data_IF_913383110023
#
_entry.id   IF_913383110023
#
_cell.length_a   1.000
_cell.length_b   1.000
_cell.length_c   1.000
_cell.angle_alpha   90.00
_cell.angle_beta   90.00
_cell.angle_gamma   90.00
#
_symmetry.space_group_name_H-M   'P 1'
#
loop_
_entity.id
_entity.type
_entity.pdbx_description
1 polymer ?
#
# COMPACT_ATOMS: atom_id res chain seq x y z
N UNK A 1 -1.22 -11.23 10.71
CA UNK A 1 -0.57 -9.79 11.41
C UNK A 1 -0.13 -9.31 9.94
N UNK A 2 -0.90 -8.34 9.66
CA UNK A 2 -0.68 -7.75 8.32
C UNK A 2 0.36 -6.33 8.65
N UNK A 3 1.64 -6.57 8.34
CA UNK A 3 2.65 -5.65 8.28
C UNK A 3 2.99 -4.47 6.84
N UNK A 4 2.39 -3.58 6.86
CA UNK A 4 2.31 -2.44 5.76
C UNK A 4 4.00 -2.12 5.66
N UNK A 5 5.04 -2.50 4.73
CA UNK A 5 6.21 -1.99 4.52
C UNK A 5 6.27 -1.05 3.55
N UNK A 6 6.11 0.65 4.00
CA UNK A 6 6.26 1.33 2.21
C UNK A 6 8.00 1.27 2.07
N UNK A 7 8.56 1.45 0.91
CA UNK A 7 9.51 1.19 0.65
C UNK A 7 9.72 2.19 -0.39
N UNK A 8 10.13 3.24 -0.19
CA UNK A 8 10.25 4.92 -1.52
C UNK A 8 11.58 4.51 -1.38
N UNK A 9 11.49 4.37 -3.01
CA UNK A 9 12.89 4.42 -3.44
C UNK A 9 13.67 5.76 -3.02
N UNK A 10 13.30 6.50 -2.37
CA UNK A 10 14.24 7.39 -1.87
C UNK A 10 13.38 7.33 -0.29
N UNK A 11 14.56 7.33 0.21
CA UNK A 11 14.66 6.84 2.13
C UNK A 11 13.55 7.52 2.69
N UNK A 12 12.78 7.07 3.80
CA UNK A 12 12.17 7.48 4.66
C UNK A 12 12.13 5.90 5.55
N UNK A 13 11.79 6.50 7.15
CA UNK A 13 12.01 5.46 8.45
C UNK A 13 10.67 4.79 8.78
N UNK A 14 10.92 4.08 9.57
CA UNK A 14 9.86 2.60 10.18
C UNK A 14 8.91 3.24 11.13
N UNK A 15 7.66 2.54 10.70
CA UNK A 15 6.31 2.77 11.53
C UNK A 15 5.98 1.68 11.83
N UNK A 16 5.19 1.76 13.27
CA UNK A 16 4.93 0.31 13.57
C UNK A 16 2.95 0.40 13.75
N UNK A 17 2.62 -0.44 13.12
CA UNK A 17 1.48 -0.89 12.59
C UNK A 17 0.60 -1.88 13.94
N UNK A 18 0.47 -1.53 14.86
CA UNK A 18 -0.64 -1.73 15.83
C UNK A 18 -2.10 -1.63 15.59
N UNK A 19 -2.30 -0.78 14.61
CA UNK A 19 -3.84 0.13 14.68
C UNK A 19 -4.57 0.01 13.24
N UNK A 20 -3.82 -0.47 12.25
CA UNK A 20 -4.86 0.07 11.28
C UNK A 20 -6.03 -0.82 10.71
N UNK A 21 -7.19 -1.02 11.29
CA UNK A 21 -8.10 -2.09 10.76
C UNK A 21 -9.43 -1.46 9.45
N UNK A 22 -8.53 -0.03 9.47
CA UNK A 22 -9.44 0.94 8.81
C UNK A 22 -8.98 1.16 7.02
N UNK A 23 -9.64 1.98 6.27
CA UNK A 23 -8.89 2.49 4.91
C UNK A 23 -7.76 3.78 5.53
N UNK A 24 -8.92 4.57 6.24
CA UNK A 24 -7.75 5.48 6.75
C UNK A 24 -6.43 5.46 7.75
N UNK A 25 -6.38 4.48 7.94
CA UNK A 25 -5.32 3.51 8.50
C UNK A 25 -4.11 3.40 7.78
N UNK A 26 -4.59 2.76 6.87
CA UNK A 26 -3.49 2.62 5.61
C UNK A 26 -3.20 3.90 4.51
N UNK A 27 -4.05 4.67 4.44
CA UNK A 27 -3.66 6.36 4.14
C UNK A 27 -2.97 7.11 4.68
N UNK A 28 -3.29 6.77 5.98
CA UNK A 28 -2.30 7.97 6.94
C UNK A 28 -0.91 7.02 6.97
N UNK A 29 -0.75 6.20 6.95
CA UNK A 29 0.67 5.72 7.29
C UNK A 29 1.20 5.13 5.37
N UNK A 30 0.44 5.55 4.62
CA UNK A 30 1.19 5.86 3.31
C UNK A 30 1.86 7.54 3.53
N UNK A 31 0.86 8.36 3.92
CA UNK A 31 1.31 9.84 4.33
C UNK A 31 2.20 9.88 5.03
N UNK A 32 2.04 9.05 5.64
CA UNK A 32 3.43 9.34 6.43
C UNK A 32 4.68 8.70 6.39
N UNK A 33 4.77 7.80 5.71
CA UNK A 33 6.07 7.58 4.78
C UNK A 33 6.51 7.81 3.67
N UNK A 34 5.63 8.74 2.89
CA UNK A 34 5.88 9.87 1.94
C UNK A 34 5.80 10.99 1.99
N UNK A 35 5.47 12.11 3.28
CA UNK A 35 5.54 13.10 3.16
C UNK A 35 6.27 13.18 4.46
N UNK A 36 7.02 11.97 5.10
CA UNK A 36 7.59 12.37 6.48
C UNK A 36 6.96 13.25 8.08
N UNK A 37 5.46 13.13 7.33
CA UNK A 37 5.06 14.16 8.51
C UNK A 37 3.36 13.16 8.87
N UNK A 38 2.73 13.08 9.71
CA UNK A 38 1.57 12.55 10.50
C UNK A 38 0.71 13.37 9.74
N UNK A 39 -0.57 12.83 9.06
CA UNK A 39 -1.96 12.94 8.53
C UNK A 39 -2.64 13.70 9.37
N UNK A 40 -2.40 15.05 9.91
CA UNK A 40 -3.65 16.11 10.51
C UNK A 40 -5.07 15.32 10.55
N UNK A 41 -5.52 15.54 9.00
CA UNK A 41 -6.70 15.42 8.68
C UNK A 41 -7.29 13.91 8.65
N UNK A 42 -8.50 13.85 8.62
CA UNK A 42 -9.33 12.50 8.96
C UNK A 42 -9.98 12.02 7.92
N UNK A 43 -10.74 13.00 6.95
CA UNK A 43 -11.41 12.44 5.69
C UNK A 43 -10.27 11.20 4.59
N UNK A 44 -10.81 10.34 4.61
CA UNK A 44 -10.71 9.16 3.44
C UNK A 44 -9.74 9.97 1.95
N UNK A 45 -10.94 10.92 1.62
CA UNK A 45 -10.75 11.64 0.43
C UNK A 45 -9.68 12.35 0.42
N UNK A 46 -9.47 13.05 1.24
CA UNK A 46 -8.52 14.19 1.80
C UNK A 46 -7.24 13.75 1.72
N UNK A 47 -7.60 12.41 2.25
CA UNK A 47 -5.90 11.24 2.96
C UNK A 47 -5.87 11.05 1.28
N UNK A 48 -6.14 10.34 0.21
CA UNK A 48 -6.46 9.83 -1.30
C UNK A 48 -5.71 11.07 -2.00
N UNK A 49 -6.47 11.94 -1.67
CA UNK A 49 -6.02 13.17 -2.67
C UNK A 49 -4.31 13.66 -1.98
N UNK A 50 -4.05 13.56 -1.01
CA UNK A 50 -2.19 13.79 -0.75
C UNK A 50 -2.03 12.60 -1.17
N UNK A 51 -1.88 11.41 -0.54
CA UNK A 51 -1.29 10.14 -1.33
C UNK A 51 -1.21 10.91 -3.04
N UNK A 52 -1.97 10.87 -3.71
CA UNK A 52 -1.90 11.26 -5.01
C UNK A 52 -0.59 12.30 -5.50
N UNK A 53 -1.11 13.59 -5.15
CA UNK A 53 -0.14 14.66 -5.20
C UNK A 53 1.47 14.35 -4.73
N UNK A 54 1.19 13.59 -3.55
CA UNK A 54 2.40 13.12 -2.81
C UNK A 54 3.60 11.99 -3.68
N UNK A 55 2.88 11.44 -4.97
CA UNK A 55 3.80 10.08 -5.15
C UNK A 55 3.36 10.57 -7.33
N UNK A 56 2.75 11.25 -7.26
CA UNK A 56 2.28 11.88 -8.68
C UNK A 56 3.91 12.38 -9.17
N UNK A 57 4.39 11.27 -10.49
CA UNK A 57 5.54 11.58 -10.83
C UNK A 57 6.87 11.12 -10.76
N UNK A 58 6.47 9.89 -8.56
CA UNK A 58 7.49 9.74 -8.31
C UNK A 58 7.55 7.92 -9.10
N UNK A 59 9.10 7.44 -8.60
CA UNK A 59 9.18 5.78 -8.73
C UNK A 59 8.41 5.31 -7.27
N UNK A 60 8.36 4.44 -6.83
CA UNK A 60 7.87 3.63 -5.59
C UNK A 60 7.90 2.26 -5.37
N UNK A 61 8.34 1.79 -4.51
CA UNK A 61 7.85 0.25 -3.87
C UNK A 61 7.04 0.32 -2.69
N UNK A 62 5.80 0.22 -2.61
CA UNK A 62 4.74 -0.18 -1.98
C UNK A 62 4.49 -1.93 -1.65
N UNK A 63 4.88 -2.12 -0.38
CA UNK A 63 4.96 -3.32 0.10
C UNK A 63 3.71 -3.17 1.56
N UNK A 64 2.78 -4.11 0.67
CA UNK A 64 1.20 -4.56 1.71
C UNK A 64 1.84 -6.33 2.59
N UNK A 65 2.26 -6.14 3.47
CA UNK A 65 1.98 -7.59 4.09
C UNK A 65 1.29 -7.86 5.05
N UNK A 66 0.58 -9.34 4.87
CA UNK A 66 -0.39 -10.40 4.70
C UNK A 66 -1.79 -9.45 5.01
N UNK A 67 -2.10 -9.29 3.64
CA UNK A 67 -3.66 -8.50 3.63
C UNK A 67 -4.81 -9.64 3.41
N UNK A 68 -5.40 -9.60 3.94
CA UNK A 68 -6.70 -10.81 3.90
C UNK A 68 -7.79 -10.03 2.92
N UNK A 69 -9.29 -10.96 2.73
CA UNK A 69 -9.93 -10.60 1.72
C UNK A 69 -10.66 -9.66 1.97
N UNK A 70 -11.13 -8.97 3.23
CA UNK A 70 -11.82 -7.78 3.59
C UNK A 70 -10.81 -6.51 3.55
N UNK A 71 -9.23 -6.82 3.80
CA UNK A 71 -8.56 -5.78 3.33
C UNK A 71 -8.27 -5.36 1.89
N UNK A 72 -8.15 -6.44 1.45
CA UNK A 72 -8.60 -6.45 -0.59
C UNK A 72 -9.43 -5.52 -1.08
N UNK A 73 -10.66 -5.89 -0.45
CA UNK A 73 -12.02 -5.33 -0.80
C UNK A 73 -11.42 -3.42 -0.42
N UNK A 74 -10.94 -3.16 0.38
CA UNK A 74 -10.91 -1.79 1.25
C UNK A 74 -9.74 -1.10 0.62
N UNK A 75 -9.04 -1.85 0.23
CA UNK A 75 -7.51 -1.00 -1.10
C UNK A 75 -8.03 -0.77 -2.32
N UNK A 76 -9.58 -0.70 -3.00
CA UNK A 76 -9.63 -0.57 -4.24
C UNK A 76 -9.67 0.71 -4.63
N UNK A 77 -10.03 1.75 -3.65
CA UNK A 77 -9.59 2.84 -3.90
C UNK A 77 -8.07 3.64 -4.04
N UNK A 78 -7.29 2.99 -2.64
CA UNK A 78 -5.79 2.98 -2.61
C UNK A 78 -5.63 2.79 -4.07
N UNK A 79 -5.59 1.38 -4.79
CA UNK A 79 -5.56 1.42 -5.84
C UNK A 79 -5.17 2.58 -7.30
N UNK A 80 -6.26 2.85 -7.02
CA UNK A 80 -6.96 3.90 -8.34
C UNK A 80 -5.31 4.81 -7.94
N UNK A 81 -5.72 5.38 -6.56
CA UNK A 81 -4.34 6.57 -6.38
C UNK A 81 -3.26 6.04 -6.17
N UNK A 82 -2.69 5.05 -6.48
CA UNK A 82 -1.17 4.08 -6.61
C UNK A 82 -1.29 3.97 -8.08
N UNK A 83 -2.15 3.66 -8.76
CA UNK A 83 -1.59 4.17 -10.20
C UNK A 83 -1.08 5.81 -10.72
N UNK A 84 -1.67 6.59 -9.91
CA UNK A 84 -0.52 7.77 -10.48
C UNK A 84 1.02 8.10 -10.21
N UNK A 85 1.38 6.92 -9.67
CA UNK A 85 2.79 7.12 -9.92
C UNK A 85 3.78 6.81 -11.21
N UNK A 86 5.43 7.30 -11.37
CA UNK A 86 5.58 7.20 -12.24
C UNK A 86 6.29 5.84 -12.77
N UNK A 87 6.19 5.52 -14.11
CA UNK A 87 6.75 4.57 -14.47
C UNK A 87 8.11 3.72 -13.69
N UNK A 88 8.15 2.43 -13.03
CA UNK A 88 8.82 1.63 -12.61
C UNK A 88 8.17 1.26 -11.20
N UNK A 89 7.01 2.39 -11.00
CA UNK A 89 6.49 1.97 -9.95
C UNK A 89 5.32 0.82 -9.69
N UNK A 90 5.43 -0.15 -8.43
CA UNK A 90 5.50 -1.30 -7.96
C UNK A 90 4.57 -1.53 -6.36
N UNK A 91 3.82 -2.07 -6.94
CA UNK A 91 3.17 -2.54 -5.35
C UNK A 91 3.09 -4.51 -4.96
N UNK A 92 3.86 -4.31 -4.00
CA UNK A 92 3.91 -5.62 -3.58
C UNK A 92 2.78 -6.09 -2.81
N UNK A 93 1.75 -7.07 -2.98
CA UNK A 93 1.26 -7.69 -1.56
C UNK A 93 1.71 -9.27 -1.32
N UNK A 94 2.03 -9.42 0.11
CA UNK A 94 2.13 -10.49 0.66
C UNK A 94 0.78 -11.02 1.12
N UNK A 95 0.42 -12.46 1.06
CA UNK A 95 -1.06 -12.51 1.36
C UNK A 95 -0.54 -14.39 1.66
N UNK A 96 -1.74 -15.18 3.09
CA UNK A 96 -1.61 -16.15 2.86
C UNK A 96 -2.66 -17.06 1.71
N UNK A 97 -3.42 -16.15 0.96
CA UNK A 97 -4.90 -16.46 0.33
C UNK A 97 -4.56 -16.19 -1.11
N UNK A 98 -4.61 -17.24 -1.70
CA UNK A 98 -4.24 -16.72 -3.40
C UNK A 98 -5.46 -16.14 -4.01
N UNK A 99 -7.07 -16.22 -3.53
CA UNK A 99 -8.10 -15.31 -3.64
C UNK A 99 -7.87 -13.77 -3.41
N UNK A 100 -6.79 -13.34 -2.21
CA UNK A 100 -6.55 -12.14 -2.10
C UNK A 100 -5.72 -11.47 -3.53
N UNK A 101 -4.84 -12.29 -4.16
CA UNK A 101 -4.19 -12.31 -5.20
C UNK A 101 -4.67 -12.03 -6.58
N UNK A 102 -6.26 -12.69 -6.72
CA UNK A 102 -7.24 -12.57 -7.58
C UNK A 102 -7.97 -11.31 -7.07
N UNK A 103 -8.29 -11.15 -6.12
CA UNK A 103 -8.74 -9.54 -5.77
C UNK A 103 -8.27 -8.32 -6.57
N UNK A 104 -6.62 -8.60 -6.00
CA UNK A 104 -5.76 -7.52 -6.50
C UNK A 104 -5.71 -7.29 -7.98
N UNK A 105 -6.27 -7.92 -8.78
CA UNK A 105 -5.93 -8.55 -10.38
C UNK A 105 -3.66 -9.21 -10.71
N UNK A 106 -3.70 -9.60 -9.53
CA UNK A 106 -2.29 -9.97 -9.66
C UNK A 106 -2.41 -11.39 -9.72
N UNK A 107 -3.29 -12.08 -10.64
CA UNK A 107 -2.91 -13.61 -10.83
C UNK A 107 -2.19 -13.96 -11.60
N UNK A 108 -1.34 -13.21 -12.77
CA UNK A 108 -0.49 -13.54 -13.71
C UNK A 108 0.92 -12.95 -12.85
N UNK A 109 0.99 -12.50 -11.81
CA UNK A 109 2.05 -12.10 -10.98
C UNK A 109 2.37 -12.62 -9.82
N UNK A 110 1.74 -13.84 -9.59
CA UNK A 110 2.07 -14.28 -8.58
C UNK A 110 3.48 -14.88 -8.01
N UNK A 111 4.05 -14.88 -6.98
CA UNK A 111 5.30 -15.56 -6.67
C UNK A 111 5.24 -16.66 -5.34
N UNK A 112 4.99 -17.56 -5.64
CA UNK A 112 4.77 -18.91 -4.06
C UNK A 112 5.70 -18.75 -3.34
N UNK A 113 6.43 -18.37 -2.27
CA UNK A 113 7.47 -18.13 -1.60
C UNK A 113 7.93 -19.54 -1.45
N UNK A 114 7.64 -20.70 -1.64
CA UNK A 114 7.65 -22.24 -1.51
C UNK A 114 8.91 -22.65 -2.61
N UNK A 115 8.40 -21.81 -3.87
CA UNK A 115 9.27 -22.05 -5.03
C UNK A 115 10.29 -21.07 -5.49
N UNK A 116 10.70 -20.17 -4.35
CA UNK A 116 11.97 -19.50 -4.44
C UNK A 116 13.26 -20.09 -4.55
N UNK A 117 14.43 -20.02 -4.97
CA UNK A 117 15.40 -20.49 -5.51
C UNK A 117 16.53 -21.01 -4.08
#
# INVERSE_FOLDING_TARGET
>A
MTQLRIVLLEDFGHVPLTLLTRQEGIAKAIIEAVDGRPADVVALESLLHRIHTSIEGKTFLLVIDDVCTEGATKLEALKEVLKNGAEGSRILVTTRKEEVAVMMGAEGNMIFLQDLP
#
